data_IF_295942166753
#
_entry.id   IF_295942166753
#
_cell.length_a   1.000
_cell.length_b   1.000
_cell.length_c   1.000
_cell.angle_alpha   90.00
_cell.angle_beta   90.00
_cell.angle_gamma   90.00
#
_symmetry.space_group_name_H-M   'P 1'
#
loop_
_entity.id
_entity.type
_entity.pdbx_description
1 polymer ?
#
# COMPACT_ATOMS: atom_id res chain seq x y z
N UNK A 1 -10.55 -33.61 -23.44
CA UNK A 1 -9.40 -32.55 -23.63
C UNK A 1 -9.21 -31.02 -23.70
N UNK A 2 -9.72 -30.92 -22.49
CA UNK A 2 -9.88 -29.26 -22.11
C UNK A 2 -8.27 -28.67 -22.69
N UNK A 3 -9.00 -27.97 -23.59
CA UNK A 3 -7.22 -27.33 -23.87
C UNK A 3 -6.19 -26.29 -22.93
N UNK A 4 -5.75 -27.44 -21.92
CA UNK A 4 -5.59 -26.82 -21.10
C UNK A 4 -4.02 -25.53 -20.89
N UNK A 5 -3.97 -24.92 -22.12
CA UNK A 5 -2.70 -23.62 -22.95
C UNK A 5 -3.28 -22.47 -22.16
N UNK A 6 -4.90 -21.98 -22.51
CA UNK A 6 -5.35 -20.94 -22.04
C UNK A 6 -5.36 -21.27 -20.76
N UNK A 7 -5.42 -22.11 -19.81
CA UNK A 7 -5.98 -21.52 -18.51
C UNK A 7 -4.49 -21.82 -17.74
N UNK A 8 -3.22 -22.59 -18.26
CA UNK A 8 -1.98 -22.19 -18.08
C UNK A 8 -1.07 -20.26 -18.42
N UNK A 9 -1.64 -19.95 -19.24
CA UNK A 9 -0.93 -18.80 -19.62
C UNK A 9 -2.04 -17.66 -19.18
N UNK A 10 -3.38 -17.95 -18.60
CA UNK A 10 -3.69 -17.25 -17.86
C UNK A 10 -3.11 -17.01 -16.40
N UNK A 11 -2.99 -18.35 -15.48
CA UNK A 11 -2.10 -18.53 -14.38
C UNK A 11 -0.64 -17.78 -14.17
N UNK A 12 0.00 -17.74 -15.29
CA UNK A 12 0.90 -16.84 -16.05
C UNK A 12 0.75 -15.50 -15.88
N UNK A 13 -0.31 -15.15 -16.34
CA UNK A 13 -0.35 -13.40 -16.04
C UNK A 13 -0.67 -13.10 -14.96
N UNK A 14 -1.73 -14.02 -14.05
CA UNK A 14 -1.73 -13.40 -12.62
C UNK A 14 -0.52 -13.54 -11.67
N UNK A 15 -0.02 -14.24 -12.12
CA UNK A 15 1.54 -14.39 -11.19
C UNK A 15 2.45 -13.10 -11.34
N UNK A 16 2.58 -12.97 -12.77
CA UNK A 16 3.10 -11.89 -13.44
C UNK A 16 2.83 -10.49 -12.73
N UNK A 17 1.48 -10.13 -12.58
CA UNK A 17 0.45 -9.09 -12.19
C UNK A 17 0.99 -8.89 -10.74
N UNK A 18 0.58 -10.10 -10.18
CA UNK A 18 1.12 -10.62 -8.61
C UNK A 18 2.57 -10.19 -8.16
N UNK A 19 3.55 -10.68 -8.68
CA UNK A 19 4.88 -10.28 -8.92
C UNK A 19 5.38 -8.41 -8.99
N UNK A 20 4.37 -8.25 -10.27
CA UNK A 20 4.80 -6.60 -10.76
C UNK A 20 4.39 -5.97 -9.25
N UNK A 21 2.93 -6.02 -8.80
CA UNK A 21 2.67 -5.18 -7.46
C UNK A 21 3.90 -5.40 -6.41
N UNK A 22 3.76 -6.49 -5.70
CA UNK A 22 4.95 -7.20 -4.87
C UNK A 22 6.20 -5.85 -5.22
N UNK A 23 6.51 -5.93 -6.19
CA UNK A 23 8.52 -5.17 -6.66
C UNK A 23 7.76 -4.26 -6.19
N UNK A 24 6.68 -3.38 -6.94
CA UNK A 24 6.22 -2.11 -7.00
C UNK A 24 6.28 -1.65 -4.85
N UNK A 25 6.03 -2.49 -4.40
CA UNK A 25 5.93 -1.80 -3.23
C UNK A 25 7.45 -2.15 -2.58
N UNK A 26 8.45 -3.06 -2.44
CA UNK A 26 9.75 -3.31 -2.48
C UNK A 26 10.43 -2.61 -2.65
N UNK A 27 10.38 -1.80 -4.00
CA UNK A 27 11.01 -0.46 -4.33
C UNK A 27 10.91 0.39 -4.44
N UNK A 28 9.49 0.62 -2.71
CA UNK A 28 8.61 2.09 -3.16
C UNK A 28 8.53 2.32 -4.20
N UNK A 29 8.37 2.31 -5.40
CA UNK A 29 8.08 2.75 -6.92
C UNK A 29 6.46 2.34 -7.69
N UNK A 30 5.69 2.26 -7.13
CA UNK A 30 4.26 2.63 -7.36
C UNK A 30 4.58 3.07 -8.96
N UNK A 31 4.23 2.01 -10.27
CA UNK A 31 3.88 2.54 -11.25
C UNK A 31 2.39 2.07 -11.95
N UNK A 32 1.63 2.89 -11.81
CA UNK A 32 0.13 2.68 -12.25
C UNK A 32 -0.03 1.65 -13.58
N UNK A 33 0.79 2.01 -14.37
CA UNK A 33 0.48 2.23 -16.31
C UNK A 33 1.36 0.40 -15.80
N UNK A 34 2.20 0.46 -15.26
CA UNK A 34 2.90 -1.24 -15.67
C UNK A 34 1.65 -2.39 -15.33
N UNK A 35 0.98 -1.57 -14.28
CA UNK A 35 0.23 -2.75 -13.34
C UNK A 35 -1.24 -3.11 -14.46
N UNK A 36 -1.56 -1.75 -15.04
CA UNK A 36 -2.89 -1.65 -15.74
C UNK A 36 -2.17 -2.23 -16.71
N UNK A 37 -1.03 -2.79 -17.65
CA UNK A 37 -0.56 -3.02 -18.79
C UNK A 37 -0.61 -4.73 -18.22
N UNK A 38 -0.56 -5.15 -17.17
CA UNK A 38 -0.39 -6.53 -16.92
C UNK A 38 -2.21 -7.29 -16.54
N UNK A 39 -3.10 -6.00 -15.70
CA UNK A 39 -4.31 -6.34 -16.12
C UNK A 39 -5.19 -6.35 -17.47
N UNK A 40 -4.85 -5.64 -18.21
CA UNK A 40 -5.03 -5.96 -19.70
C UNK A 40 -4.68 -7.18 -20.15
N UNK A 41 -3.31 -7.54 -20.29
CA UNK A 41 -3.32 -8.94 -20.36
C UNK A 41 -4.44 -10.46 -20.02
N UNK A 42 -4.69 -10.29 -18.60
CA UNK A 42 -5.35 -10.85 -17.95
C UNK A 42 -6.81 -10.64 -18.51
N UNK A 43 -7.29 -9.73 -18.52
CA UNK A 43 -8.44 -9.46 -19.10
C UNK A 43 -8.44 -10.17 -20.58
N UNK A 44 -7.31 -9.89 -21.83
CA UNK A 44 -7.65 -10.40 -22.87
C UNK A 44 -7.18 -12.06 -22.58
N UNK A 45 -7.17 -12.61 -21.50
CA UNK A 45 -6.71 -14.22 -21.56
C UNK A 45 -7.92 -14.79 -21.19
N UNK A 46 -8.82 -13.50 -20.39
CA UNK A 46 -10.48 -14.00 -19.88
C UNK A 46 -11.40 -14.04 -20.59
N UNK A 47 -10.83 -13.09 -22.26
CA UNK A 47 -11.91 -13.05 -23.17
C UNK A 47 -11.46 -14.62 -24.05
N UNK A 48 -10.90 -15.34 -24.23
CA UNK A 48 -9.89 -16.22 -24.81
C UNK A 48 -11.01 -17.47 -23.74
N UNK A 49 -10.79 -17.15 -22.90
CA UNK A 49 -11.09 -18.56 -21.76
C UNK A 49 -12.95 -18.48 -22.48
N UNK A 50 -13.44 -17.13 -22.73
CA UNK A 50 -14.77 -16.98 -22.84
C UNK A 50 -15.25 -17.90 -24.29
N UNK A 51 -14.34 -17.81 -25.08
CA UNK A 51 -14.24 -18.32 -26.40
C UNK A 51 -14.03 -20.17 -26.23
N UNK A 52 -13.47 -20.31 -25.20
CA UNK A 52 -12.71 -21.92 -25.14
C UNK A 52 -14.17 -22.45 -24.54
N UNK A 53 -15.59 -21.90 -24.46
CA UNK A 53 -16.46 -22.53 -23.60
C UNK A 53 -16.85 -22.26 -21.89
N UNK A 54 -15.54 -21.81 -21.22
CA UNK A 54 -15.73 -22.16 -19.90
C UNK A 54 -16.97 -21.01 -19.46
N UNK A 55 -17.57 -22.33 -18.61
CA UNK A 55 -19.30 -21.50 -17.79
C UNK A 55 -19.23 -20.10 -17.81
N UNK A 56 -20.37 -19.54 -18.39
CA UNK A 56 -20.19 -18.11 -18.07
C UNK A 56 -20.16 -17.43 -16.99
N UNK A 57 -20.71 -18.32 -15.51
CA UNK A 57 -20.79 -17.39 -13.88
C UNK A 57 -19.59 -17.69 -13.98
N UNK A 58 -18.05 -18.47 -14.23
CA UNK A 58 -17.04 -18.23 -13.71
C UNK A 58 -16.62 -16.92 -14.60
N UNK A 59 -16.63 -17.04 -15.59
CA UNK A 59 -16.28 -15.70 -16.67
C UNK A 59 -17.07 -14.12 -15.50
N UNK A 60 -17.82 -14.46 -15.24
CA UNK A 60 -17.92 -13.18 -14.57
C UNK A 60 -17.97 -12.73 -13.52
N UNK A 61 -17.30 -14.07 -12.57
CA UNK A 61 -16.89 -13.80 -11.78
C UNK A 61 -15.03 -13.43 -11.86
N UNK A 62 -14.48 -13.97 -12.89
CA UNK A 62 -13.50 -13.48 -13.12
C UNK A 62 -13.15 -12.32 -13.65
N UNK A 63 -14.17 -11.70 -14.14
CA UNK A 63 -14.01 -10.75 -14.73
C UNK A 63 -14.42 -9.02 -13.36
N UNK A 64 -15.30 -9.73 -12.53
CA UNK A 64 -15.97 -8.82 -11.27
C UNK A 64 -14.26 -8.98 -10.39
N UNK A 65 -13.83 -10.01 -9.99
CA UNK A 65 -12.64 -9.80 -9.24
C UNK A 65 -11.43 -9.23 -10.25
N UNK A 66 -11.13 -8.85 -11.53
CA UNK A 66 -10.02 -8.41 -11.94
C UNK A 66 -10.67 -6.81 -11.59
N UNK A 67 -11.82 -6.38 -11.94
CA UNK A 67 -11.92 -4.91 -12.00
C UNK A 67 -12.51 -5.29 -9.69
N UNK A 68 -11.97 -5.94 -9.07
CA UNK A 68 -11.70 -5.36 -7.94
C UNK A 68 -10.28 -4.93 -7.51
N UNK A 69 -9.85 -5.62 -7.96
CA UNK A 69 -8.34 -5.61 -8.08
C UNK A 69 -7.63 -4.59 -8.61
N UNK A 70 -8.32 -3.98 -10.41
CA UNK A 70 -8.52 -2.61 -10.38
C UNK A 70 -8.77 -1.27 -9.45
N UNK A 71 -10.15 -1.27 -9.19
CA UNK A 71 -10.37 -0.40 -8.16
C UNK A 71 -9.27 -0.24 -6.70
N UNK A 72 -9.05 -1.76 -6.37
CA UNK A 72 -7.91 -1.73 -5.49
C UNK A 72 -6.61 -0.92 -5.72
N UNK A 73 -5.64 -1.26 -6.79
CA UNK A 73 -4.67 -0.29 -7.21
C UNK A 73 -5.00 1.24 -7.46
N UNK A 74 -6.02 1.51 -8.24
CA UNK A 74 -6.78 3.35 -8.58
C UNK A 74 -6.35 3.65 -6.93
N UNK A 75 -7.54 3.39 -6.01
CA UNK A 75 -7.13 3.93 -4.79
C UNK A 75 -6.13 3.68 -4.15
N UNK A 76 -4.74 3.10 -4.23
CA UNK A 76 -4.03 2.98 -3.70
C UNK A 76 -2.74 4.18 -4.48
N UNK A 77 -3.13 4.07 -5.62
CA UNK A 77 -2.08 5.21 -6.40
C UNK A 77 -2.70 6.57 -5.91
N UNK A 78 -4.34 6.93 -5.62
CA UNK A 78 -4.83 7.78 -5.20
C UNK A 78 -4.38 8.73 -3.73
N UNK A 79 -4.01 7.02 -2.92
CA UNK A 79 -3.57 7.37 -1.75
C UNK A 79 -1.63 7.59 -1.69
N UNK A 80 -0.96 7.77 -2.42
CA UNK A 80 0.31 7.60 -2.70
C UNK A 80 0.46 8.75 -2.95
N UNK A 81 -0.16 9.46 -4.27
CA UNK A 81 -0.60 10.54 -4.89
C UNK A 81 -0.83 12.13 -4.21
N UNK A 82 -1.98 11.75 -2.99
CA UNK A 82 -2.20 12.59 -2.40
C UNK A 82 -1.60 12.82 -1.44
N UNK A 83 -0.17 13.41 -1.30
CA UNK A 83 0.23 13.85 -0.18
C UNK A 83 -0.38 14.74 0.72
N UNK A 84 -0.74 14.37 1.99
CA UNK A 84 -1.03 15.25 2.94
C UNK A 84 -0.76 16.42 2.51
N UNK A 85 -1.27 17.79 2.29
CA UNK A 85 -1.36 18.78 1.92
C UNK A 85 0.20 19.21 2.88
N UNK A 86 0.95 19.98 1.61
CA UNK A 86 2.47 19.95 2.26
C UNK A 86 2.39 21.84 3.56
N UNK A 87 1.52 21.97 3.12
CA UNK A 87 0.81 23.31 3.64
C UNK A 87 0.29 22.77 5.26
N UNK A 88 -0.51 21.93 5.13
CA UNK A 88 -0.69 21.37 6.87
C UNK A 88 0.32 20.86 7.72
N UNK A 89 1.60 20.19 6.92
CA UNK A 89 2.62 20.06 7.66
C UNK A 89 3.31 21.04 8.29
N UNK A 90 3.54 22.34 7.36
CA UNK A 90 4.15 23.43 7.29
C UNK A 90 2.92 24.13 8.87
N UNK A 91 1.71 24.08 8.69
CA UNK A 91 1.28 24.90 9.54
C UNK A 91 0.89 23.76 11.06
N UNK A 92 1.61 22.61 10.95
CA UNK A 92 1.66 22.00 12.36
C UNK A 92 2.83 22.20 12.87
N UNK A 93 3.90 22.18 12.00
CA UNK A 93 5.47 22.17 12.23
C UNK A 93 5.46 24.16 13.10
N UNK A 94 5.38 24.92 12.41
CA UNK A 94 4.48 26.04 13.10
C UNK A 94 4.26 26.80 14.34
N UNK A 95 3.29 26.16 14.44
CA UNK A 95 1.98 25.58 15.43
C UNK A 95 2.91 25.03 16.44
N UNK A 96 3.35 24.11 15.94
CA UNK A 96 4.73 23.62 17.33
C UNK A 96 5.69 24.08 18.10
N UNK A 97 6.74 24.84 17.18
CA UNK A 97 7.39 25.74 17.65
C UNK A 97 7.12 26.83 18.56
N UNK A 98 5.68 27.80 17.41
CA UNK A 98 5.13 28.89 17.75
C UNK A 98 4.70 28.48 19.78
N UNK A 99 3.81 27.44 19.68
CA UNK A 99 3.52 27.28 21.70
C UNK A 99 5.07 26.71 22.44
N UNK A 100 6.07 26.10 21.85
CA UNK A 100 7.18 25.88 22.19
C UNK A 100 7.65 27.19 22.67
N UNK A 101 8.14 28.09 22.06
CA UNK A 101 8.76 29.26 22.37
C UNK A 101 7.43 30.49 23.08
N UNK A 102 6.20 30.28 23.13
CA UNK A 102 5.55 30.90 23.92
C UNK A 102 5.35 30.14 25.79
N UNK A 103 5.61 28.98 25.31
CA UNK A 103 5.70 28.28 26.77
C UNK A 103 7.40 29.03 27.69
N UNK A 104 8.11 29.04 26.50
CA UNK A 104 9.50 29.43 27.28
C UNK A 104 9.13 30.99 27.95
N UNK A 105 8.26 31.72 27.38
CA UNK A 105 7.79 33.23 28.18
C UNK A 105 7.00 33.08 29.42
N UNK A 106 6.72 31.62 30.11
CA UNK A 106 5.73 31.26 30.88
C UNK A 106 6.52 31.14 32.09
N UNK A 107 6.17 32.34 32.77
CA UNK A 107 7.40 32.47 34.38
C UNK A 107 6.22 31.37 35.16
N UNK A 108 6.91 29.95 35.67
CA UNK A 108 7.04 28.97 35.86
C UNK A 108 7.40 29.05 37.93
N UNK A 109 6.67 29.08 38.49
CA UNK A 109 6.47 29.13 40.23
C UNK A 109 6.01 28.00 40.26
N UNK A 110 6.44 26.85 41.32
CA UNK A 110 8.29 26.57 41.57
C UNK A 110 9.11 25.86 39.91
N UNK A 111 10.03 26.50 39.82
CA UNK A 111 10.85 25.98 38.75
C UNK A 111 10.90 24.86 38.48
N UNK A 112 10.81 23.82 39.42
CA UNK A 112 11.02 22.63 39.08
C UNK A 112 10.04 21.41 38.45
N UNK A 113 9.22 21.78 39.28
CA UNK A 113 7.62 21.63 38.42
C UNK A 113 7.42 22.30 36.86
N UNK A 114 7.56 23.55 37.01
CA UNK A 114 7.45 23.28 36.04
C UNK A 114 8.34 23.18 34.65
N UNK A 115 9.76 22.67 34.67
CA UNK A 115 10.11 22.10 33.66
C UNK A 115 10.00 21.14 33.51
N UNK A 116 9.40 20.02 34.67
CA UNK A 116 8.75 18.68 34.37
C UNK A 116 7.51 18.87 33.07
N UNK A 117 6.74 19.80 33.44
CA UNK A 117 5.09 19.88 32.68
C UNK A 117 6.16 20.43 31.25
N UNK A 118 6.98 21.36 31.41
CA UNK A 118 7.55 21.89 29.72
C UNK A 118 7.70 20.63 28.87
N UNK A 119 8.90 19.84 29.38
CA UNK A 119 9.28 19.14 29.24
C UNK A 119 8.47 17.46 28.16
N UNK A 120 7.17 17.78 29.16
CA UNK A 120 6.09 16.68 28.71
C UNK A 120 5.67 17.44 27.47
N UNK A 121 5.05 18.33 27.33
CA UNK A 121 4.68 19.14 26.47
C UNK A 121 5.44 19.25 25.82
N UNK A 122 6.20 19.06 25.60
CA UNK A 122 7.16 19.52 24.10
C UNK A 122 7.55 18.34 23.71
N UNK A 123 7.55 17.27 24.36
CA UNK A 123 7.84 15.30 23.76
C UNK A 123 6.61 15.37 23.30
N UNK A 124 5.36 15.52 24.06
CA UNK A 124 4.00 15.56 23.11
C UNK A 124 3.54 16.37 21.85
N UNK A 125 4.23 17.52 22.02
CA UNK A 125 4.05 18.02 20.59
C UNK A 125 4.72 17.56 19.16
N UNK A 126 5.69 17.13 19.43
CA UNK A 126 7.16 16.70 18.91
C UNK A 126 6.66 15.33 18.82
N UNK A 127 6.39 14.56 19.20
CA UNK A 127 5.80 13.06 18.85
C UNK A 127 4.15 13.28 18.43
N UNK A 128 3.34 14.19 18.14
CA UNK A 128 2.41 14.00 17.75
C UNK A 128 2.39 14.34 16.08
N UNK A 129 3.68 15.52 15.77
CA UNK A 129 4.08 15.72 14.27
C UNK A 129 4.90 14.55 14.22
N UNK A 130 5.72 13.93 14.10
CA UNK A 130 6.40 12.33 13.99
C UNK A 130 5.47 11.40 14.01
N UNK A 131 4.43 11.88 14.79
CA UNK A 131 3.32 10.47 14.31
C UNK A 131 2.53 10.86 12.91
N UNK A 132 2.17 11.93 12.97
CA UNK A 132 1.65 12.46 11.68
C UNK A 132 1.96 12.37 10.06
N UNK A 133 3.73 12.35 10.65
CA UNK A 133 4.79 12.09 9.31
C UNK A 133 5.23 10.98 9.20
N UNK A 134 4.56 10.36 10.31
CA UNK A 134 5.15 8.94 9.75
C UNK A 134 3.72 7.87 9.32
N UNK A 135 2.49 8.44 9.39
CA UNK A 135 1.20 8.29 8.82
C UNK A 135 1.07 8.63 7.54
N UNK A 136 1.64 9.42 7.03
CA UNK A 136 1.36 10.28 5.35
C UNK A 136 1.94 9.40 4.77
N UNK A 137 2.12 8.11 4.32
CA UNK A 137 2.54 7.49 3.17
C UNK A 137 3.23 5.96 3.93
N UNK A 138 1.83 5.32 4.24
CA UNK A 138 1.64 3.83 5.04
C UNK A 138 2.07 3.06 4.27
N UNK A 139 2.26 2.91 2.49
CA UNK A 139 2.70 1.89 1.44
C UNK A 139 4.58 2.20 1.82
N UNK A 140 5.29 3.47 2.43
CA UNK A 140 6.75 3.87 1.93
C UNK A 140 7.08 2.43 3.16
N UNK A 141 7.66 0.97 2.53
CA UNK A 141 8.25 -0.07 3.25
C UNK A 141 9.80 0.53 3.48
N UNK A 142 9.91 0.97 4.42
CA UNK A 142 11.54 1.66 4.91
C UNK A 142 11.79 1.52 6.75
N UNK A 143 12.79 1.65 6.78
CA UNK A 143 13.24 1.25 8.12
C UNK A 143 13.18 1.89 9.56
N UNK A 144 12.35 2.46 9.39
CA UNK A 144 11.58 3.37 10.63
C UNK A 144 10.35 3.96 10.44
N UNK A 145 9.20 3.57 9.76
CA UNK A 145 8.00 3.35 9.85
C UNK A 145 7.51 2.60 11.06
N UNK A 146 6.24 3.00 11.47
CA UNK A 146 5.45 2.24 12.62
C UNK A 146 4.17 2.00 12.21
N UNK A 147 3.93 2.41 10.73
CA UNK A 147 3.06 2.46 10.41
C UNK A 147 2.38 1.56 9.30
N UNK A 148 3.66 0.98 8.68
CA UNK A 148 3.40 0.22 7.69
C UNK A 148 2.59 -0.85 7.42
N UNK A 149 2.16 -1.18 6.14
CA UNK A 149 1.04 -2.14 5.66
C UNK A 149 1.74 -3.16 5.40
N UNK A 150 1.36 -4.42 6.18
CA UNK A 150 2.11 -6.01 5.92
C UNK A 150 1.70 -6.56 5.01
N UNK A 151 2.34 -6.40 4.30
CA UNK A 151 2.60 -7.35 3.42
C UNK A 151 2.92 -9.36 3.21
N UNK A 152 2.91 -9.55 4.22
CA UNK A 152 3.12 -10.75 4.42
C UNK A 152 1.75 -11.66 3.76
N UNK A 153 0.60 -11.08 4.05
CA UNK A 153 -0.12 -11.92 2.50
C UNK A 153 -0.13 -12.05 1.26
N UNK A 154 0.81 -10.91 0.78
CA UNK A 154 1.62 -10.64 -0.63
C UNK A 154 2.56 -12.14 -0.82
N UNK A 155 3.15 -11.93 0.11
CA UNK A 155 4.68 -13.23 0.63
C UNK A 155 3.50 -14.58 0.56
N UNK A 156 2.43 -14.52 0.81
CA UNK A 156 2.02 -15.98 1.30
C UNK A 156 1.74 -16.24 -0.34
N UNK A 157 0.69 -15.54 -0.85
CA UNK A 157 0.09 -16.18 -2.34
C UNK A 157 1.69 -16.51 -3.12
N UNK A 158 2.79 -15.64 -3.23
CA UNK A 158 4.04 -16.15 -4.25
C UNK A 158 4.04 -17.44 -3.42
N UNK A 159 4.30 -18.15 -2.43
CA UNK A 159 4.23 -19.36 -1.70
C UNK A 159 3.33 -20.36 -2.59
N UNK A 160 2.27 -20.34 -2.23
CA UNK A 160 1.07 -20.98 -3.17
C UNK A 160 0.92 -20.74 -4.18
N UNK A 161 1.44 -20.25 -5.25
CA UNK A 161 1.59 -20.31 -6.24
C UNK A 161 2.72 -21.38 -6.47
N UNK A 162 3.88 -21.51 -5.66
CA UNK A 162 4.98 -22.07 -6.21
C UNK A 162 4.51 -23.56 -5.83
N UNK A 163 3.72 -23.97 -4.95
CA UNK A 163 3.27 -25.07 -4.51
C UNK A 163 2.30 -25.51 -5.13
N UNK A 164 1.51 -24.91 -5.92
CA UNK A 164 0.51 -25.39 -6.98
C UNK A 164 1.21 -25.91 -8.34
N UNK A 165 2.65 -24.86 -8.51
CA UNK A 165 3.16 -25.92 -9.93
C UNK A 165 3.87 -26.93 -9.58
N UNK A 166 4.24 -26.60 -8.75
CA UNK A 166 5.02 -28.05 -8.17
C UNK A 166 4.33 -29.24 -7.98
N UNK A 167 2.49 -29.06 -7.74
CA UNK A 167 1.75 -29.83 -7.76
C UNK A 167 1.55 -30.23 -8.78
N UNK A 168 0.96 -29.43 -9.84
CA UNK A 168 1.05 -29.68 -11.65
C UNK A 168 2.24 -30.13 -12.30
N UNK A 169 3.57 -30.41 -11.54
CA UNK A 169 4.45 -31.22 -12.53
C UNK A 169 5.17 -32.63 -12.25
N UNK A 170 4.43 -32.93 -11.13
CA UNK A 170 4.22 -34.41 -10.20
C UNK A 170 4.10 -35.48 -11.05
#
# INVERSE_FOLDING_TARGET
>A
LTDEAPTRLFRAHVRELHRTINRCFQENSWNLAVINSGMDKINNDIRILSYANVAPPLIAKLRNELGSIDRMTNRIEVIIRTDFIPAAYALAEIATVSVIILMLFVRMDPILEGTIIFAVVCSMLVGLVLLIRDMDNPFEIGTHTYADVDLETLNYLETSFDEQDAADAA
#
